data_IF_364709199839
#
_entry.id   IF_364709199839
#
_cell.length_a   1.000
_cell.length_b   1.000
_cell.length_c   1.000
_cell.angle_alpha   90.00
_cell.angle_beta   90.00
_cell.angle_gamma   90.00
#
_symmetry.space_group_name_H-M   'P 1'
#
loop_
_entity.id
_entity.type
_entity.pdbx_description
1 polymer ?
#
# COMPACT_ATOMS: atom_id res chain seq x y z
N UNK A 1 -12.90 -4.21 39.93
CA UNK A 1 -13.71 -3.55 38.67
C UNK A 1 -13.33 -3.95 37.24
N UNK A 2 -14.11 -4.81 36.70
CA UNK A 2 -13.60 -5.60 35.47
C UNK A 2 -14.03 -4.31 34.28
N UNK A 3 -13.05 -4.41 33.86
CA UNK A 3 -13.34 -2.96 33.02
C UNK A 3 -13.41 -3.99 31.57
N UNK A 4 -14.78 -4.31 31.24
CA UNK A 4 -15.40 -4.76 30.05
C UNK A 4 -15.42 -3.84 29.01
N UNK A 5 -14.29 -4.24 28.59
CA UNK A 5 -13.99 -3.51 27.13
C UNK A 5 -14.63 -3.93 26.59
N UNK A 6 -15.66 -2.87 25.74
CA UNK A 6 -16.88 -3.30 24.89
C UNK A 6 -17.04 -3.87 23.56
N UNK A 7 -17.36 -5.33 23.92
CA UNK A 7 -17.26 -6.55 22.74
C UNK A 7 -18.32 -6.17 21.65
N UNK A 8 -17.66 -5.40 20.38
CA UNK A 8 -19.02 -5.04 19.29
C UNK A 8 -19.57 -6.47 18.94
N UNK A 9 -20.85 -6.56 19.16
CA UNK A 9 -21.49 -7.33 18.36
C UNK A 9 -20.54 -7.83 17.16
N UNK A 10 -21.11 -9.56 16.96
CA UNK A 10 -20.50 -9.95 15.48
C UNK A 10 -20.77 -9.54 14.39
N UNK A 11 -22.00 -8.91 14.42
CA UNK A 11 -22.54 -8.64 12.82
C UNK A 11 -22.44 -7.25 12.66
N UNK A 12 -21.82 -5.88 13.74
CA UNK A 12 -21.24 -4.90 13.65
C UNK A 12 -19.59 -4.85 13.09
N UNK A 13 -19.00 -5.82 13.50
CA UNK A 13 -17.86 -6.66 13.27
C UNK A 13 -17.75 -6.48 12.01
N UNK A 14 -18.09 -7.48 11.13
CA UNK A 14 -18.56 -7.55 10.14
C UNK A 14 -19.00 -7.07 8.63
N UNK A 15 -19.93 -5.89 9.54
CA UNK A 15 -20.44 -4.58 8.71
C UNK A 15 -19.42 -4.23 7.95
N UNK A 16 -18.55 -3.65 9.53
CA UNK A 16 -17.15 -3.41 9.39
C UNK A 16 -16.00 -3.86 8.57
N UNK A 17 -15.96 -5.36 8.36
CA UNK A 17 -14.97 -5.87 7.43
C UNK A 17 -15.59 -5.79 6.25
N UNK A 18 -16.85 -6.26 5.70
CA UNK A 18 -17.26 -5.54 4.46
C UNK A 18 -17.27 -4.43 3.86
N UNK A 19 -16.94 -3.12 4.96
CA UNK A 19 -17.01 -2.24 4.55
C UNK A 19 -15.60 -1.88 4.10
N UNK A 20 -14.58 -1.96 5.00
CA UNK A 20 -13.14 -2.53 4.58
C UNK A 20 -12.95 -3.36 3.40
N UNK A 21 -13.36 -4.01 2.75
CA UNK A 21 -13.51 -4.79 2.29
C UNK A 21 -13.79 -4.35 0.59
N UNK A 22 -14.79 -3.50 0.74
CA UNK A 22 -15.23 -3.01 -0.68
C UNK A 22 -13.94 -1.39 -0.66
N UNK A 23 -13.90 -0.79 0.41
CA UNK A 23 -13.11 0.32 0.44
C UNK A 23 -12.03 0.39 -0.63
N UNK A 24 -11.49 -1.35 -0.10
CA UNK A 24 -10.04 -2.03 -0.76
C UNK A 24 -10.17 -2.10 -2.42
N UNK A 25 -11.23 -2.43 -2.50
CA UNK A 25 -11.31 -3.03 -4.12
C UNK A 25 -12.00 -1.44 -4.82
N UNK A 26 -12.23 -0.39 -4.51
CA UNK A 26 -12.06 0.71 -4.60
C UNK A 26 -10.85 1.11 -5.20
N UNK A 27 -10.08 1.58 -3.93
CA UNK A 27 -8.45 1.91 -3.79
C UNK A 27 -7.34 1.86 -4.30
N UNK A 28 -7.77 0.01 -4.78
CA UNK A 28 -6.94 -0.73 -5.53
C UNK A 28 -7.33 -1.12 -6.76
N UNK A 29 -6.77 -1.03 -7.79
CA UNK A 29 -6.72 -1.58 -8.64
C UNK A 29 -5.82 -3.06 -8.96
N UNK A 30 -6.65 -3.64 -8.52
CA UNK A 30 -6.16 -5.17 -8.29
C UNK A 30 -6.19 -5.79 -10.09
N UNK A 31 -7.03 -5.48 -10.87
CA UNK A 31 -7.95 -6.11 -12.27
C UNK A 31 -6.73 -6.61 -13.37
N UNK A 32 -5.41 -5.69 -13.42
CA UNK A 32 -4.66 -6.42 -14.08
C UNK A 32 -3.87 -7.35 -13.94
N UNK A 33 -3.59 -7.68 -12.81
CA UNK A 33 -2.80 -8.35 -12.36
C UNK A 33 -3.26 -9.76 -12.22
N UNK A 34 -4.77 -9.82 -12.07
CA UNK A 34 -5.66 -10.75 -12.16
C UNK A 34 -5.90 -11.48 -13.37
N UNK A 35 -5.48 -10.97 -14.35
CA UNK A 35 -6.22 -11.40 -15.66
C UNK A 35 -4.60 -12.47 -16.14
N UNK A 36 -3.43 -11.88 -15.65
CA UNK A 36 -2.21 -12.31 -16.19
C UNK A 36 -1.66 -13.53 -15.39
N UNK A 37 -2.30 -13.83 -14.23
CA UNK A 37 -1.88 -15.17 -13.45
C UNK A 37 -2.94 -16.20 -13.37
N UNK A 38 -2.14 -17.19 -13.26
CA UNK A 38 -2.70 -18.29 -13.23
C UNK A 38 -3.83 -18.61 -11.87
N UNK A 39 -4.62 -17.90 -11.81
CA UNK A 39 -5.56 -17.79 -10.48
C UNK A 39 -5.79 -19.49 -9.66
N UNK A 40 -5.35 -20.41 -10.34
CA UNK A 40 -5.90 -21.60 -9.65
C UNK A 40 -4.42 -21.83 -8.75
N UNK A 41 -3.52 -21.52 -8.73
CA UNK A 41 -2.80 -21.99 -7.68
C UNK A 41 -2.45 -21.10 -6.80
N UNK A 42 -3.36 -20.75 -6.43
CA UNK A 42 -3.10 -19.49 -4.74
C UNK A 42 -3.80 -20.39 -3.99
N UNK A 43 -3.07 -20.53 -2.59
CA UNK A 43 -3.17 -20.62 -1.73
C UNK A 43 -4.28 -20.57 -0.57
N UNK A 44 -4.93 -19.73 -1.30
CA UNK A 44 -6.69 -19.21 -0.67
C UNK A 44 -7.17 -18.01 -1.76
N UNK A 45 -7.95 -17.92 -1.84
CA UNK A 45 -9.04 -16.98 -2.99
C UNK A 45 -8.80 -15.37 -2.88
N UNK A 46 -8.58 -14.40 -3.63
CA UNK A 46 -9.03 -12.89 -3.75
C UNK A 46 -9.56 -12.32 -2.83
N UNK A 47 -11.13 -13.11 -2.95
CA UNK A 47 -11.81 -12.83 -1.85
C UNK A 47 -11.89 -13.14 -0.34
N UNK A 48 -10.80 -14.22 -0.10
CA UNK A 48 -9.96 -14.59 1.26
C UNK A 48 -9.51 -13.38 1.67
N UNK A 49 -8.00 -13.41 0.70
CA UNK A 49 -7.00 -11.89 0.65
C UNK A 49 -7.48 -10.64 1.46
N UNK A 50 -8.55 -10.30 0.66
CA UNK A 50 -8.95 -9.39 0.96
C UNK A 50 -9.90 -9.08 2.38
N UNK A 51 -10.67 -10.14 2.59
CA UNK A 51 -11.12 -10.11 3.69
C UNK A 51 -10.23 -10.36 5.19
N UNK A 52 -9.12 -10.92 4.78
CA UNK A 52 -8.10 -10.99 5.62
C UNK A 52 -7.42 -9.72 5.92
N UNK A 53 -7.15 -9.34 5.06
CA UNK A 53 -6.69 -7.64 4.70
C UNK A 53 -7.58 -7.03 5.85
N UNK A 54 -8.99 -6.76 5.69
CA UNK A 54 -9.95 -6.41 6.01
C UNK A 54 -10.07 -6.18 7.59
N UNK A 55 -9.69 -7.56 7.95
CA UNK A 55 -9.86 -7.86 9.17
C UNK A 55 -8.95 -6.94 9.93
N UNK A 56 -7.49 -7.24 9.65
CA UNK A 56 -6.40 -6.55 10.46
C UNK A 56 -6.38 -5.76 10.69
N UNK A 57 -7.50 -4.94 9.56
CA UNK A 57 -7.57 -3.20 9.52
C UNK A 57 -8.90 -2.95 10.81
N UNK A 58 -9.78 -3.65 10.62
CA UNK A 58 -11.08 -3.79 11.65
C UNK A 58 -10.24 -3.81 13.41
N UNK A 59 -9.44 -4.62 13.12
CA UNK A 59 -8.96 -5.25 14.15
C UNK A 59 -7.75 -3.86 15.02
N UNK A 60 -7.09 -3.07 13.89
CA UNK A 60 -5.86 -1.73 14.31
C UNK A 60 -4.57 -2.85 14.39
N UNK A 61 -4.26 -3.91 13.60
CA UNK A 61 -2.99 -4.52 13.77
C UNK A 61 -2.43 -4.02 12.57
N UNK A 62 -3.24 -3.73 11.42
CA UNK A 62 -2.76 -2.84 10.42
C UNK A 62 -3.19 -1.36 10.27
N UNK A 63 -3.00 -0.42 10.61
CA UNK A 63 -3.40 0.88 10.24
C UNK A 63 -3.06 1.64 8.78
N UNK A 64 -4.36 2.14 8.18
CA UNK A 64 -4.22 2.27 6.81
C UNK A 64 -4.76 3.92 6.86
N UNK A 65 -3.50 4.93 5.95
CA UNK A 65 -4.14 6.03 5.74
C UNK A 65 -4.82 6.55 4.23
N UNK A 66 -5.64 6.82 3.69
CA UNK A 66 -5.56 7.46 2.31
C UNK A 66 -4.93 9.01 2.57
N UNK A 67 -3.79 9.39 1.30
CA UNK A 67 -3.35 10.60 1.15
C UNK A 67 -3.68 11.08 0.13
N UNK A 68 -4.36 11.97 -0.35
CA UNK A 68 -5.12 12.56 -1.22
C UNK A 68 -4.44 13.98 -1.82
N UNK A 69 -3.98 14.33 -2.71
CA UNK A 69 -4.56 15.76 -3.45
C UNK A 69 -5.31 16.27 -4.61
N UNK A 70 -5.42 17.08 -4.38
CA UNK A 70 -6.14 17.88 -5.67
C UNK A 70 -4.88 18.26 -6.85
N UNK A 71 -3.86 18.06 -6.53
CA UNK A 71 -2.95 18.22 -8.10
C UNK A 71 -2.04 17.64 -8.24
N UNK A 72 -1.87 16.89 -9.19
CA UNK A 72 -0.74 15.87 -9.59
C UNK A 72 0.27 16.26 -8.52
N UNK A 73 1.10 14.87 -8.45
CA UNK A 73 2.56 15.10 -8.11
C UNK A 73 2.66 15.75 -6.55
N UNK A 74 1.79 16.67 -5.94
CA UNK A 74 1.67 17.71 -4.58
C UNK A 74 1.88 17.08 -3.19
N UNK A 75 1.88 15.68 -3.29
CA UNK A 75 2.05 15.22 -2.28
C UNK A 75 3.69 14.59 -2.03
N UNK A 76 4.26 14.83 -2.91
CA UNK A 76 5.86 14.82 -3.04
C UNK A 76 6.40 15.91 -3.26
N UNK A 77 5.92 16.50 -4.34
CA UNK A 77 6.88 18.66 -4.24
C UNK A 77 6.12 19.38 -3.99
N UNK A 78 6.43 20.56 -3.40
CA UNK A 78 5.82 21.74 -3.17
C UNK A 78 5.40 22.39 -4.68
N UNK A 79 6.20 22.67 -5.58
CA UNK A 79 6.21 23.39 -6.81
C UNK A 79 6.18 22.36 -8.06
N UNK A 80 5.13 21.84 -8.55
CA UNK A 80 4.70 21.07 -9.26
C UNK A 80 4.98 21.74 -10.51
N UNK A 81 5.41 23.13 -11.06
CA UNK A 81 5.32 24.12 -11.76
C UNK A 81 6.63 23.92 -13.27
N UNK A 82 7.52 23.42 -13.10
CA UNK A 82 8.55 22.38 -13.26
C UNK A 82 8.34 21.15 -13.76
N UNK A 83 7.38 20.46 -13.07
CA UNK A 83 6.99 18.94 -13.63
C UNK A 83 6.21 18.49 -15.21
N UNK A 84 6.94 18.17 -15.89
CA UNK A 84 6.52 18.39 -17.27
C UNK A 84 4.75 17.49 -16.59
N UNK A 85 4.39 18.17 -17.22
CA UNK A 85 2.57 17.18 -16.77
C UNK A 85 2.70 16.16 -17.82
N UNK A 86 1.64 15.02 -17.55
CA UNK A 86 1.89 13.82 -17.52
C UNK A 86 0.70 14.06 -19.04
N UNK A 87 1.50 14.61 -19.87
CA UNK A 87 0.69 14.72 -21.59
C UNK A 87 0.38 13.43 -22.17
N UNK A 88 -0.81 12.36 -22.04
CA UNK A 88 -1.13 11.66 -22.75
C UNK A 88 -0.82 10.12 -22.53
N UNK A 89 0.29 10.18 -21.76
CA UNK A 89 0.90 8.94 -21.96
C UNK A 89 0.13 7.78 -20.68
N UNK A 90 0.08 6.50 -21.48
CA UNK A 90 -0.85 5.13 -20.85
C UNK A 90 -0.57 5.53 -19.30
N UNK A 91 -1.58 5.29 -18.80
CA UNK A 91 -2.00 5.75 -16.94
C UNK A 91 -0.70 3.79 -16.95
N UNK A 92 -0.04 4.28 -16.31
CA UNK A 92 0.81 2.98 -15.64
C UNK A 92 1.85 2.65 -16.65
N UNK A 93 2.01 3.49 -18.04
CA UNK A 93 3.06 3.05 -18.56
C UNK A 93 4.29 2.85 -18.23
N UNK A 94 5.34 2.43 -18.54
CA UNK A 94 6.94 2.25 -18.01
C UNK A 94 7.54 3.80 -17.87
N UNK A 95 7.46 5.17 -18.92
CA UNK A 95 7.70 6.21 -18.58
C UNK A 95 6.61 6.95 -17.41
N UNK A 96 5.77 6.61 -16.86
CA UNK A 96 5.15 7.63 -16.01
C UNK A 96 5.58 6.75 -14.82
N UNK A 97 5.77 5.37 -14.80
CA UNK A 97 6.32 4.67 -13.31
C UNK A 97 7.97 5.07 -13.59
N UNK A 98 8.26 5.38 -14.33
CA UNK A 98 9.92 5.55 -14.07
C UNK A 98 9.90 7.00 -13.78
N UNK A 99 9.08 8.28 -13.74
CA UNK A 99 8.86 9.30 -13.89
C UNK A 99 8.36 9.68 -12.30
N UNK A 100 7.60 8.86 -11.77
CA UNK A 100 6.85 8.49 -10.27
C UNK A 100 8.01 8.25 -9.31
N UNK A 101 8.96 7.06 -9.85
CA UNK A 101 9.64 6.63 -8.76
C UNK A 101 11.13 7.58 -8.79
N UNK A 102 10.93 8.51 -9.73
CA UNK A 102 11.97 9.60 -9.48
C UNK A 102 11.78 10.54 -8.83
N UNK A 103 10.45 11.07 -8.85
CA UNK A 103 9.82 11.82 -7.78
C UNK A 103 9.59 11.92 -6.17
N UNK A 104 9.17 10.23 -6.03
CA UNK A 104 9.01 10.01 -4.64
C UNK A 104 10.51 9.93 -4.11
N UNK A 105 10.94 9.21 -4.96
CA UNK A 105 12.75 9.18 -4.49
C UNK A 105 13.42 10.40 -3.90
N UNK A 106 13.21 11.67 -4.85
CA UNK A 106 13.88 12.67 -4.73
C UNK A 106 13.21 13.14 -2.90
N UNK A 107 12.14 13.22 -3.56
CA UNK A 107 11.38 13.49 -1.64
C UNK A 107 12.11 12.79 -0.93
N UNK A 108 11.98 11.88 -0.64
CA UNK A 108 12.44 10.93 0.57
C UNK A 108 14.18 11.39 0.72
N UNK A 109 15.08 11.36 -0.48
CA UNK A 109 16.16 11.99 -0.44
C UNK A 109 16.54 12.93 -0.12
N UNK A 110 15.52 14.39 0.00
CA UNK A 110 15.64 15.37 0.23
C UNK A 110 15.57 15.61 1.65
N UNK A 111 14.66 14.67 2.25
CA UNK A 111 13.92 14.60 3.60
C UNK A 111 15.30 13.61 4.96
N UNK A 112 16.15 13.08 4.11
CA UNK A 112 17.22 12.31 4.85
C UNK A 112 16.76 11.50 4.99
N UNK A 113 16.21 10.17 4.17
CA UNK A 113 15.95 8.65 4.30
C UNK A 113 17.38 8.65 2.74
N UNK A 114 17.51 7.40 3.20
CA UNK A 114 18.44 6.23 2.47
C UNK A 114 17.20 6.09 1.65
N UNK A 115 17.42 5.71 0.33
CA UNK A 115 16.33 5.09 -0.63
C UNK A 115 16.88 4.22 -1.47
N UNK A 116 16.82 3.19 -1.32
CA UNK A 116 17.27 1.82 -2.65
C UNK A 116 16.24 1.08 -3.26
N UNK A 117 16.75 1.63 -4.79
CA UNK A 117 15.96 0.75 -5.89
C UNK A 117 15.64 -0.73 -5.60
N UNK A 118 14.70 -1.38 -5.79
CA UNK A 118 13.91 -2.62 -5.51
C UNK A 118 15.25 -3.37 -4.22
N UNK A 119 14.61 -2.89 -3.01
CA UNK A 119 14.93 -3.87 -1.91
C UNK A 119 13.92 -5.46 -2.08
N UNK A 120 14.63 -6.12 -1.22
CA UNK A 120 13.97 -7.47 -1.61
C UNK A 120 12.73 -7.74 -0.06
N UNK A 121 11.53 -8.00 -0.47
CA UNK A 121 10.42 -8.07 0.64
C UNK A 121 10.62 -9.73 0.89
N UNK A 122 9.90 -9.69 1.62
CA UNK A 122 9.18 -11.36 2.06
C UNK A 122 8.67 -12.31 0.86
N UNK A 123 8.04 -11.05 -0.19
CA UNK A 123 7.78 -11.73 -1.22
C UNK A 123 7.94 -10.94 -2.43
N UNK A 124 8.76 -11.22 -3.24
CA UNK A 124 9.20 -10.33 -4.36
C UNK A 124 9.93 -9.37 -4.31
N UNK A 125 9.91 -8.60 -4.68
CA UNK A 125 11.03 -6.97 -4.45
C UNK A 125 10.01 -5.98 -4.51
N UNK A 126 10.05 -4.39 -4.07
CA UNK A 126 9.14 -4.13 -4.00
C UNK A 126 10.06 -2.78 -5.30
N UNK A 127 9.26 -1.30 -5.41
CA UNK A 127 10.23 -0.11 -6.31
C UNK A 127 11.13 0.08 -5.56
N UNK A 128 10.89 0.88 -4.65
CA UNK A 128 11.66 1.73 -3.78
C UNK A 128 11.64 0.97 -1.90
N UNK A 129 12.73 0.91 -1.46
CA UNK A 129 12.70 0.56 0.04
C UNK A 129 13.83 1.84 0.34
N UNK A 130 12.31 3.01 1.55
CA UNK A 130 13.08 3.92 2.17
C UNK A 130 13.70 3.85 3.86
N UNK A 131 14.81 4.34 4.19
CA UNK A 131 15.20 3.60 5.82
C UNK A 131 15.54 4.60 6.10
N UNK A 132 15.72 5.00 7.26
CA UNK A 132 16.42 6.14 8.85
C UNK A 132 16.36 5.38 10.18
N UNK A 133 17.32 5.60 10.45
CA UNK A 133 17.65 5.60 11.57
C UNK A 133 15.98 5.55 12.68
N UNK A 134 15.94 4.73 13.56
CA UNK A 134 14.33 5.04 14.11
C UNK A 134 13.49 5.26 13.77
N UNK A 135 13.34 4.98 12.27
CA UNK A 135 11.79 4.43 11.53
C UNK A 135 11.41 3.57 11.02
N UNK A 136 10.58 2.99 11.23
CA UNK A 136 10.25 1.76 10.24
C UNK A 136 10.33 1.89 9.12
N UNK A 137 10.49 0.46 8.23
CA UNK A 137 11.08 0.46 7.34
C UNK A 137 9.88 0.71 6.20
N UNK A 138 10.19 1.73 5.24
CA UNK A 138 9.05 2.04 4.24
C UNK A 138 9.24 1.26 3.05
N UNK A 139 8.49 0.65 2.14
CA UNK A 139 8.20 0.09 0.87
C UNK A 139 7.51 0.70 0.04
N UNK A 140 7.53 1.19 -1.34
CA UNK A 140 6.95 1.67 -2.36
C UNK A 140 6.68 0.96 -3.31
N UNK A 141 5.69 0.79 -3.70
CA UNK A 141 4.93 0.37 -4.84
C UNK A 141 4.15 1.39 -5.86
N UNK A 142 4.75 1.36 -6.52
CA UNK A 142 4.20 2.32 -7.84
C UNK A 142 3.28 1.87 -8.94
N UNK A 143 2.14 2.39 -9.19
CA UNK A 143 1.08 1.90 -9.88
C UNK A 143 0.10 0.59 -9.83
N UNK A 144 0.26 -0.14 -10.02
CA UNK A 144 -0.40 -1.25 -10.44
C UNK A 144 0.45 -2.29 -9.73
N UNK A 145 -0.08 -2.57 -8.37
CA UNK A 145 0.24 -3.75 -7.39
C UNK A 145 -0.73 -5.08 -7.30
N UNK A 146 0.39 -5.95 -6.91
CA UNK A 146 -0.79 -7.47 -6.99
C UNK A 146 -1.40 -7.66 -5.59
N UNK A 147 -2.53 -8.26 -5.33
CA UNK A 147 -3.13 -8.32 -4.33
C UNK A 147 -2.31 -9.58 -3.35
N UNK A 148 -2.15 -10.70 -4.29
CA UNK A 148 -1.50 -11.56 -3.65
C UNK A 148 -0.01 -11.14 -2.87
N UNK A 149 0.77 -10.24 -3.07
CA UNK A 149 2.11 -10.12 -2.88
C UNK A 149 1.69 -9.15 -1.71
N UNK A 150 0.59 -8.23 -2.34
CA UNK A 150 0.70 -7.29 -0.69
C UNK A 150 -0.26 -7.67 0.38
N UNK A 151 -0.67 -8.77 0.05
CA UNK A 151 -1.41 -10.02 0.88
C UNK A 151 -0.21 -10.51 2.33
N UNK A 152 0.77 -11.04 1.27
CA UNK A 152 1.83 -11.68 1.88
C UNK A 152 3.10 -11.04 2.88
N UNK A 153 2.79 -9.62 1.94
CA UNK A 153 4.03 -9.19 2.58
C UNK A 153 3.26 -8.39 4.23
N UNK A 154 2.34 -8.23 3.82
CA UNK A 154 1.15 -6.75 5.07
C UNK A 154 1.46 -7.98 6.26
N UNK A 155 1.54 -9.00 6.12
CA UNK A 155 1.08 -10.17 6.76
C UNK A 155 2.53 -11.00 7.72
N UNK A 156 3.30 -10.93 6.76
CA UNK A 156 4.64 -11.80 7.05
C UNK A 156 5.57 -10.51 7.39
N UNK A 157 5.60 -9.40 7.34
CA UNK A 157 7.12 -8.25 7.32
C UNK A 157 5.98 -6.73 8.79
N UNK A 158 6.26 -7.34 10.08
CA UNK A 158 5.90 -7.10 10.80
C UNK A 158 6.52 -5.81 11.28
N UNK A 159 6.07 -4.06 11.81
CA UNK A 159 6.75 -3.04 12.26
C UNK A 159 7.28 -2.57 10.78
N UNK A 160 6.63 -2.76 9.47
CA UNK A 160 6.83 -2.00 8.31
C UNK A 160 5.47 -1.32 7.59
N UNK A 161 6.48 -0.44 6.78
CA UNK A 161 5.17 0.35 6.60
C UNK A 161 4.82 0.28 4.51
N UNK A 162 3.89 -0.13 4.03
CA UNK A 162 3.87 0.00 3.09
C UNK A 162 2.81 1.08 2.13
N UNK A 163 3.82 1.57 1.21
CA UNK A 163 3.27 3.51 0.84
C UNK A 163 2.97 2.50 -0.93
N UNK A 164 1.39 2.11 -1.31
CA UNK A 164 1.11 2.06 -2.69
C UNK A 164 0.89 3.42 -2.99
N UNK A 165 1.21 3.75 -4.30
CA UNK A 165 1.54 4.85 -5.14
C UNK A 165 0.54 5.07 -6.54
N UNK A 166 -0.71 4.32 -6.66
CA UNK A 166 -1.34 4.31 -7.73
C UNK A 166 -1.60 5.26 -8.80
N UNK A 167 -1.30 6.15 -8.19
CA UNK A 167 -1.53 7.46 -9.32
C UNK A 167 -0.66 8.56 -8.79
N UNK A 168 -0.72 9.80 -9.58
CA UNK A 168 -0.14 11.17 -8.84
C UNK A 168 -0.94 11.97 -8.10
N UNK A 169 -1.95 11.27 -7.92
CA UNK A 169 -3.41 12.26 -6.79
C UNK A 169 -3.26 11.70 -5.59
N UNK A 170 -2.77 10.85 -5.53
CA UNK A 170 -3.29 10.07 -4.48
C UNK A 170 -2.15 8.48 -3.80
N UNK A 171 -1.70 8.24 -2.77
CA UNK A 171 -0.68 7.01 -2.25
C UNK A 171 -2.33 6.52 -1.48
N UNK A 172 -1.51 5.28 -0.89
CA UNK A 172 -2.27 4.58 0.35
C UNK A 172 -1.20 4.05 1.44
N UNK A 173 -1.08 4.58 2.72
CA UNK A 173 0.06 3.77 3.54
C UNK A 173 -0.65 2.69 4.31
N UNK A 174 0.05 1.77 4.61
CA UNK A 174 -0.49 0.46 5.29
C UNK A 174 0.86 0.27 6.76
N UNK A 175 0.18 0.87 7.68
CA UNK A 175 1.40 0.97 8.62
C UNK A 175 1.07 -0.75 9.68
N UNK A 176 2.24 -1.98 9.43
CA UNK A 176 1.99 -2.74 10.46
C UNK A 176 2.43 -2.32 11.90
N UNK A 177 1.48 -2.70 12.76
CA UNK A 177 1.67 -2.49 14.21
C UNK A 177 1.81 -3.67 14.94
N UNK A 178 1.97 -4.83 14.35
CA UNK A 178 2.31 -6.11 14.85
C UNK A 178 2.97 -7.11 14.84
N UNK A 179 3.87 -7.55 15.61
CA UNK A 179 4.92 -8.60 15.66
C UNK A 179 3.37 -9.84 15.60
N UNK A 180 3.16 -10.53 14.28
CA UNK A 180 2.74 -12.05 14.48
C UNK A 180 4.04 -12.82 14.87
N UNK A 181 3.36 -13.46 16.01
CA UNK A 181 4.37 -14.49 16.14
C UNK A 181 3.32 -15.60 16.04
N UNK A 182 4.29 -16.43 14.79
CA UNK A 182 4.09 -17.66 13.91
C UNK A 182 3.75 -18.86 15.03
#
# INVERSE_FOLDING_TARGET
MINTEQVLPWHEVEASVVKEKKWLREVFDFSEFERGRDLQNLPISLDEMLRQISVSIVRGDIKVKELKSKQANSLWVDDVTNLEQFENDEYHGSEWHRKMMTIIKSHFIENGFEVVNEPYLNQGRSDLGVYKENYPNLFVEVGTTSLYKSWINLHTMPQSIFLFVPSEYYALEFQNSVAFAI
#
